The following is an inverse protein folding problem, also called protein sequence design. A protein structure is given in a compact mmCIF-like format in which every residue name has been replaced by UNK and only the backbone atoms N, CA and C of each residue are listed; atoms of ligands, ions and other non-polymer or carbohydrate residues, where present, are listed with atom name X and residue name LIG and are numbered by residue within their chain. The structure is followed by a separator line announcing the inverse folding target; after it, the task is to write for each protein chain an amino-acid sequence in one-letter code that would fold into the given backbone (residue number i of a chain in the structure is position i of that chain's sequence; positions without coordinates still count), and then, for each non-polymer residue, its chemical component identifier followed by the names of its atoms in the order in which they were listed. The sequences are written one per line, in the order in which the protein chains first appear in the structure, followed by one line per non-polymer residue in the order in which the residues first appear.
data_IF_925709662160
#
_entry.id   IF_925709662160
#
_cell.length_a   1.000
_cell.length_b   1.000
_cell.length_c   1.000
_cell.angle_alpha   90.00
_cell.angle_beta   90.00
_cell.angle_gamma   90.00
#
_symmetry.space_group_name_H-M   'P 1'
#
loop_
_entity.id
_entity.type
_entity.pdbx_description
1 polymer ?
#
# COMPACT_ATOMS: atom_id res chain seq x y z
N UNK A 1 12.68 8.19 1.06
CA UNK A 1 10.98 7.59 1.40
C UNK A 1 11.28 5.77 1.36
N UNK A 2 10.64 4.49 1.33
CA UNK A 2 10.20 3.90 1.34
C UNK A 2 8.70 3.31 0.70
N UNK A 3 8.50 2.08 0.21
CA UNK A 3 7.08 1.43 0.13
C UNK A 3 7.70 -0.19 0.67
N UNK A 4 6.47 -0.84 1.27
CA UNK A 4 6.38 -1.95 1.43
C UNK A 4 6.00 -3.01 0.81
N UNK A 5 6.89 -3.80 0.47
CA UNK A 5 6.79 -5.20 -0.24
C UNK A 5 6.00 -6.23 0.25
N UNK A 6 5.31 -7.57 -0.05
CA UNK A 6 5.49 -8.81 0.63
C UNK A 6 6.24 -10.00 -0.31
N UNK A 7 6.82 -10.74 0.19
CA UNK A 7 7.91 -11.47 -0.28
C UNK A 7 7.50 -12.66 0.32
N UNK A 8 7.71 -13.86 -0.45
CA UNK A 8 7.82 -15.43 0.00
C UNK A 8 9.49 -15.73 -0.13
N UNK A 9 9.49 -16.38 1.11
CA UNK A 9 11.05 -17.02 0.91
C UNK A 9 11.03 -18.57 1.58
N UNK A 10 12.31 -19.62 1.00
CA UNK A 10 11.99 -20.13 1.23
C UNK A 10 13.25 -21.10 1.80
N UNK A 11 13.05 -21.35 3.38
CA UNK A 11 14.18 -22.05 3.86
C UNK A 11 14.85 -23.02 3.04
N UNK A 12 16.33 -23.34 2.62
CA UNK A 12 16.88 -23.80 1.48
C UNK A 12 16.28 -25.64 2.61
N UNK A 13 16.58 -26.01 3.51
CA UNK A 13 17.30 -26.78 3.76
C UNK A 13 15.54 -27.30 4.50
N UNK A 14 15.19 -26.68 5.40
CA UNK A 14 13.37 -27.01 5.78
C UNK A 14 12.62 -27.18 5.09
N UNK A 15 12.96 -26.22 3.88
CA UNK A 15 12.11 -26.33 2.75
C UNK A 15 10.41 -25.84 2.89
N UNK A 16 10.15 -24.72 3.73
CA UNK A 16 9.01 -24.50 3.95
C UNK A 16 9.34 -22.97 3.80
N UNK A 17 7.59 -22.50 3.28
CA UNK A 17 7.80 -21.40 2.71
C UNK A 17 7.53 -20.32 3.75
N UNK A 18 8.32 -18.99 3.72
CA UNK A 18 7.32 -17.67 5.10
C UNK A 18 6.97 -16.66 4.16
N UNK A 19 5.62 -16.04 4.23
CA UNK A 19 5.71 -15.25 4.21
C UNK A 19 6.28 -13.78 4.90
N UNK A 20 6.92 -12.81 4.18
CA UNK A 20 7.86 -11.43 4.91
C UNK A 20 7.30 -10.73 4.49
N UNK A 21 7.56 -9.36 5.38
CA UNK A 21 7.35 -7.87 4.75
C UNK A 21 8.56 -7.31 4.12
N UNK A 22 9.08 -6.33 3.46
CA UNK A 22 10.22 -5.62 2.90
C UNK A 22 9.96 -4.17 3.04
N UNK A 23 10.63 -3.30 3.72
CA UNK A 23 10.89 -2.00 3.41
C UNK A 23 11.97 -1.54 1.87
N UNK A 24 11.38 -1.62 0.93
CA UNK A 24 11.96 -1.10 -0.33
C UNK A 24 12.30 0.80 0.18
N UNK A 25 13.28 1.19 -0.62
CA UNK A 25 13.50 2.29 -1.18
C UNK A 25 13.04 2.84 -2.46
N UNK A 26 12.49 4.09 -2.48
CA UNK A 26 12.29 4.55 -3.48
C UNK A 26 13.64 4.71 -4.38
N UNK A 27 12.82 4.11 -5.66
CA UNK A 27 13.78 4.44 -7.15
C UNK A 27 14.58 2.91 -7.05
N UNK A 28 14.76 2.16 -6.28
CA UNK A 28 15.05 0.66 -6.31
C UNK A 28 13.71 -0.51 -6.84
N UNK A 29 14.59 -0.98 -7.94
CA UNK A 29 13.63 -2.02 -8.25
C UNK A 29 13.00 -2.91 -7.01
N UNK A 30 11.88 -3.58 -6.83
CA UNK A 30 11.77 -4.39 -6.01
C UNK A 30 12.24 -5.76 -5.60
N UNK A 31 12.55 -6.29 -6.57
CA UNK A 31 12.94 -7.78 -7.11
C UNK A 31 14.47 -7.55 -6.57
N UNK A 32 14.95 -6.55 -7.47
CA UNK A 32 16.73 -6.45 -7.36
C UNK A 32 17.02 -6.05 -5.49
N UNK A 33 15.87 -5.29 -5.10
CA UNK A 33 16.12 -5.10 -3.70
C UNK A 33 15.97 -6.25 -2.82
N UNK A 34 15.19 -7.16 -2.97
CA UNK A 34 14.78 -8.31 -2.24
C UNK A 34 15.86 -9.13 -2.55
N UNK A 35 16.31 -9.70 -3.26
CA UNK A 35 17.27 -10.80 -4.10
C UNK A 35 18.48 -10.17 -3.36
N UNK A 36 19.02 -8.66 -3.32
CA UNK A 36 20.27 -8.18 -2.50
C UNK A 36 19.92 -8.82 -1.21
N UNK A 37 18.69 -8.44 -0.23
CA UNK A 37 18.41 -8.58 1.03
C UNK A 37 18.75 -10.20 1.56
N UNK A 38 17.98 -10.71 0.36
CA UNK A 38 18.17 -12.05 0.82
C UNK A 38 19.76 -12.96 0.81
N UNK A 39 20.37 -12.08 -0.45
CA UNK A 39 21.67 -12.68 -0.28
C UNK A 39 22.54 -12.65 0.69
N UNK A 40 22.26 -10.58 1.07
CA UNK A 40 22.62 -10.31 2.33
C UNK A 40 22.80 -11.14 3.88
N UNK A 41 21.38 -12.07 4.16
CA UNK A 41 21.23 -12.58 5.02
C UNK A 41 22.06 -13.68 4.84
N UNK A 42 21.79 -14.64 3.87
CA UNK A 42 22.94 -15.66 3.57
C UNK A 42 23.97 -15.70 3.69
N UNK A 43 24.94 -14.24 3.45
CA UNK A 43 26.16 -14.59 4.03
C UNK A 43 26.08 -14.25 4.75
N UNK A 44 25.82 -13.47 6.06
CA UNK A 44 25.61 -13.26 7.38
C UNK A 44 25.54 -14.70 8.05
N UNK A 45 24.31 -15.61 7.48
CA UNK A 45 24.25 -16.93 7.78
C UNK A 45 25.55 -18.15 7.90
N UNK A 46 26.10 -17.75 6.86
CA UNK A 46 26.86 -18.42 6.64
C UNK A 46 27.80 -18.12 7.21
N UNK A 47 28.92 -17.02 7.43
CA UNK A 47 29.43 -16.44 8.29
C UNK A 47 29.65 -16.98 9.68
N UNK A 48 28.19 -16.71 10.26
CA UNK A 48 27.75 -17.28 12.12
C UNK A 48 27.71 -18.78 11.95
N UNK A 49 27.15 -19.30 10.98
CA UNK A 49 26.82 -21.09 10.85
C UNK A 49 27.38 -21.74 10.39
N UNK A 50 28.54 -21.17 8.68
CA UNK A 50 28.75 -22.41 8.35
C UNK A 50 27.53 -22.79 7.28
N UNK A 51 28.36 -24.25 7.17
CA UNK A 51 27.25 -25.23 7.01
C UNK A 51 26.02 -25.73 8.07
N UNK A 52 25.50 -25.16 9.23
CA UNK A 52 24.90 -25.40 9.56
C UNK A 52 23.68 -24.23 9.79
N UNK A 53 24.20 -23.00 8.77
CA UNK A 53 23.15 -22.12 8.75
C UNK A 53 21.99 -22.55 8.23
N UNK A 54 20.99 -21.94 7.81
CA UNK A 54 19.74 -21.83 7.40
C UNK A 54 19.22 -20.82 6.05
N UNK A 55 20.29 -21.10 4.62
CA UNK A 55 20.49 -20.08 3.58
C UNK A 55 18.83 -20.15 3.54
N UNK A 56 18.40 -18.71 2.65
CA UNK A 56 17.10 -18.77 2.28
C UNK A 56 16.75 -18.44 0.23
N UNK A 57 16.03 -18.72 -0.14
CA UNK A 57 15.91 -18.30 -1.32
C UNK A 57 14.35 -17.51 -1.95
N UNK A 58 14.58 -16.90 -2.88
CA UNK A 58 13.38 -15.76 -2.85
C UNK A 58 12.60 -16.71 -3.83
N UNK A 59 11.23 -16.79 -3.50
CA UNK A 59 9.85 -17.51 -4.38
C UNK A 59 9.42 -17.24 -4.80
N UNK A 60 8.81 -15.90 -4.71
CA UNK A 60 7.82 -15.11 -5.30
C UNK A 60 7.71 -13.22 -4.89
N UNK A 61 7.66 -12.38 -5.38
CA UNK A 61 8.01 -11.05 -4.84
C UNK A 61 5.94 -10.87 -4.76
N UNK A 62 5.04 -10.97 -3.91
CA UNK A 62 3.84 -10.33 -4.02
C UNK A 62 3.85 -8.76 -4.23
N UNK A 63 2.52 -8.28 -4.32
CA UNK A 63 2.25 -6.53 -4.32
C UNK A 63 2.69 -5.93 -3.75
N UNK A 64 2.51 -4.75 -4.37
CA UNK A 64 3.58 -3.85 -3.22
C UNK A 64 2.64 -3.24 -2.51
N UNK A 65 2.35 -3.55 -1.02
CA UNK A 65 1.52 -3.01 -0.33
C UNK A 65 2.29 -2.36 0.66
N UNK A 66 1.87 -0.80 0.58
CA UNK A 66 2.55 -0.09 2.01
C UNK A 66 2.89 1.18 1.62
N UNK A 67 2.72 2.05 2.43
CA UNK A 67 2.59 3.61 2.22
C UNK A 67 2.87 4.20 0.77
N UNK A 68 2.11 4.49 -0.24
CA UNK A 68 2.29 5.41 -1.10
C UNK A 68 1.78 6.31 -0.18
N UNK A 69 3.04 7.65 -0.63
CA UNK A 69 2.81 9.16 -0.33
C UNK A 69 2.05 9.29 -1.31
N UNK A 70 0.50 9.54 -1.09
CA UNK A 70 -0.01 10.41 -1.98
C UNK A 70 -0.62 11.75 -2.40
N UNK A 71 -0.15 12.40 -3.68
CA UNK A 71 -0.35 13.70 -4.01
C UNK A 71 -1.33 13.82 -4.42
N UNK A 72 -2.42 14.57 -3.60
CA UNK A 72 -3.88 15.03 -3.13
C UNK A 72 -3.46 16.00 -4.44
N UNK A 73 -5.18 16.03 -5.58
CA UNK A 73 -4.99 17.00 -6.43
C UNK A 73 -6.60 17.41 -5.90
N UNK A 74 -6.59 19.08 -5.81
CA UNK A 74 -8.14 19.49 -6.21
C UNK A 74 -8.65 19.21 -6.91
N UNK A 75 -10.02 18.45 -6.69
CA UNK A 75 -10.75 17.97 -8.37
C UNK A 75 -11.98 18.89 -8.53
N UNK A 76 -12.46 19.57 -7.65
CA UNK A 76 -13.70 20.68 -7.13
C UNK A 76 -12.99 21.70 -7.83
N UNK A 77 -13.55 22.46 -8.64
CA UNK A 77 -13.30 23.53 -9.35
C UNK A 77 -13.36 24.66 -8.50
N UNK A 78 -14.88 24.40 -7.66
CA UNK A 78 -15.48 25.85 -6.57
C UNK A 78 -15.37 24.76 -5.56
N UNK A 79 -15.21 25.67 -3.58
CA UNK A 79 -14.67 24.94 -2.49
C UNK A 79 -16.40 24.83 -2.35
N UNK A 80 -16.86 23.70 -1.64
CA UNK A 80 -17.89 23.42 -1.64
C UNK A 80 -18.40 23.32 -0.11
N UNK A 81 -19.83 24.10 0.35
CA UNK A 81 -20.20 24.31 1.79
C UNK A 81 -21.14 23.20 1.68
N UNK A 82 -21.26 23.04 2.77
CA UNK A 82 -22.49 22.10 3.66
C UNK A 82 -22.68 21.77 5.06
N UNK A 83 -23.63 22.45 5.34
CA UNK A 83 -24.37 22.55 6.85
C UNK A 83 -22.83 23.51 7.49
N UNK A 84 -22.79 24.55 6.69
CA UNK A 84 -21.34 25.54 7.16
C UNK A 84 -19.88 25.30 7.46
N UNK A 85 -19.97 24.29 6.67
CA UNK A 85 -18.35 23.59 7.00
C UNK A 85 -17.76 23.73 5.24
N UNK A 86 -17.09 24.65 5.27
CA UNK A 86 -16.49 24.30 3.71
C UNK A 86 -15.08 23.17 2.94
N UNK A 87 -15.67 22.52 2.63
CA UNK A 87 -14.52 21.85 2.32
C UNK A 87 -13.79 21.25 0.47
N UNK A 88 -12.92 21.11 0.38
CA UNK A 88 -12.35 20.70 -1.01
C UNK A 88 -12.30 19.44 -1.06
N UNK A 89 -12.30 18.74 -2.25
CA UNK A 89 -12.55 17.06 -2.52
C UNK A 89 -10.65 16.80 -3.14
N UNK A 90 -10.18 16.66 -2.80
CA UNK A 90 -8.62 16.09 -3.23
C UNK A 90 -9.01 14.46 -4.19
N UNK A 91 -8.18 14.12 -5.07
CA UNK A 91 -7.75 12.72 -5.11
C UNK A 91 -6.14 12.48 -5.51
N UNK A 92 -6.19 11.00 -4.67
CA UNK A 92 -4.73 11.21 -5.03
C UNK A 92 -4.57 10.43 -6.62
N UNK A 93 -3.38 10.46 -6.56
CA UNK A 93 -3.06 10.85 -8.60
C UNK A 93 -2.82 9.04 -9.06
N UNK A 94 -1.83 8.57 -7.81
CA UNK A 94 -1.73 7.19 -7.86
C UNK A 94 -3.09 6.19 -7.33
N UNK A 95 -3.35 6.16 -6.31
CA UNK A 95 -4.44 5.17 -5.82
C UNK A 95 -5.98 5.64 -6.42
N UNK A 96 -6.30 6.97 -6.66
CA UNK A 96 -7.75 7.58 -7.20
C UNK A 96 -8.31 7.44 -6.14
N UNK A 97 -7.91 7.52 -4.80
CA UNK A 97 -9.01 7.37 -3.46
C UNK A 97 -9.00 9.11 -3.67
N UNK A 98 -10.64 9.50 -2.75
CA UNK A 98 -10.89 10.55 -2.51
C UNK A 98 -10.91 11.18 -1.42
N UNK A 99 -10.85 12.17 -0.78
CA UNK A 99 -10.77 13.16 0.42
C UNK A 99 -11.27 13.59 0.11
N UNK A 100 -12.58 14.33 1.74
CA UNK A 100 -12.53 16.01 2.14
C UNK A 100 -11.47 16.93 2.48
N UNK A 101 -11.01 17.58 2.37
CA UNK A 101 -9.85 18.36 3.12
C UNK A 101 -10.71 19.53 3.67
N UNK A 102 -10.98 19.94 4.84
CA UNK A 102 -11.84 20.48 5.41
C UNK A 102 -11.07 22.35 5.99
N UNK A 103 -10.99 23.22 5.50
CA UNK A 103 -10.04 24.47 6.17
C UNK A 103 -8.95 24.52 4.75
N UNK A 104 -8.21 25.92 4.42
CA UNK A 104 -7.14 26.12 4.15
C UNK A 104 -5.71 25.77 4.40
N UNK A 105 -5.46 24.75 5.02
CA UNK A 105 -4.21 24.44 5.29
C UNK A 105 -3.71 23.98 3.90
N UNK A 106 -2.56 24.03 3.37
CA UNK A 106 -2.19 23.33 2.73
C UNK A 106 -0.71 22.10 2.75
N UNK A 107 -0.68 21.69 3.89
CA UNK A 107 -0.19 20.50 4.30
C UNK A 107 -0.69 19.25 3.52
N UNK A 108 0.34 18.72 2.61
CA UNK A 108 0.18 17.21 2.48
C UNK A 108 -0.38 16.83 3.20
N UNK A 109 -1.61 16.04 2.54
CA UNK A 109 -2.22 15.13 4.30
C UNK A 109 -1.23 13.90 3.45
N UNK A 110 -0.33 13.28 4.18
CA UNK A 110 0.24 11.93 4.36
C UNK A 110 -0.54 11.00 4.55
N UNK A 111 -1.48 10.63 3.74
CA UNK A 111 -1.74 9.29 4.06
C UNK A 111 -1.91 8.35 3.23
N UNK A 112 -1.65 7.41 4.30
CA UNK A 112 -1.20 6.06 4.17
C UNK A 112 -2.26 4.92 2.72
N UNK A 113 -1.81 5.36 1.95
CA UNK A 113 -3.03 4.07 0.87
C UNK A 113 -2.50 2.94 0.42
N UNK A 114 -3.59 1.85 0.54
CA UNK A 114 -3.72 0.75 -0.09
C UNK A 114 -4.26 0.54 -1.40
N UNK A 115 -3.88 0.79 -2.60
CA UNK A 115 -4.55 0.49 -3.72
C UNK A 115 -4.98 -0.55 -3.87
N UNK A 116 -4.45 -2.18 -3.20
CA UNK A 116 -4.82 -3.12 -2.95
C UNK A 116 -5.74 -3.47 -2.57
N UNK A 117 -5.96 -2.48 -1.30
CA UNK A 117 -7.09 -2.64 -0.17
C UNK A 117 -8.17 -1.25 -0.87
N UNK A 118 -8.25 -0.63 -1.97
CA UNK A 118 -9.21 0.06 -2.04
C UNK A 118 -10.63 -0.85 -3.22
N UNK A 119 -11.72 -0.74 -2.63
CA UNK A 119 -12.82 -1.05 -3.56
C UNK A 119 -12.90 0.22 -4.94
N UNK A 120 -12.46 -0.16 -6.15
CA UNK A 120 -12.88 -0.05 -7.01
C UNK A 120 -14.13 0.85 -7.33
N UNK A 121 -15.40 0.08 -7.00
CA UNK A 121 -16.19 0.48 -7.00
C UNK A 121 -17.06 1.69 -6.19
N UNK A 122 -16.52 2.29 -4.97
CA UNK A 122 -17.11 2.76 -4.07
C UNK A 122 -15.53 3.61 -3.63
N UNK A 123 -14.41 3.56 -4.15
CA UNK A 123 -13.28 3.82 -3.59
C UNK A 123 -12.76 4.43 -2.41
N UNK A 124 -13.31 3.62 -1.37
CA UNK A 124 -13.35 3.13 -0.47
C UNK A 124 -12.16 2.31 0.34
N UNK A 125 -11.12 2.86 1.10
CA UNK A 125 -9.92 2.56 1.73
C UNK A 125 -10.49 1.18 2.85
N UNK A 126 -9.44 0.11 2.33
CA UNK A 126 -9.64 -0.62 3.56
C UNK A 126 -7.97 -0.67 4.39
N UNK A 127 -8.23 -0.73 5.73
CA UNK A 127 -6.60 -1.33 7.00
C UNK A 127 -6.26 -2.31 6.47
N UNK A 128 -7.05 -3.66 6.03
CA UNK A 128 -6.68 -5.38 5.96
C UNK A 128 -7.40 -5.57 4.88
N UNK A 129 -7.34 -6.93 4.48
CA UNK A 129 -7.43 -7.71 3.21
C UNK A 129 -9.02 -8.21 3.81
N UNK A 130 -9.06 -8.63 5.37
CA UNK A 130 -10.23 -9.33 5.89
C UNK A 130 -11.85 -7.80 5.75
N UNK A 131 -11.24 -6.86 5.74
CA UNK A 131 -12.30 -5.59 5.90
C UNK A 131 -12.55 -5.64 4.02
N UNK A 132 -11.29 -5.60 3.50
CA UNK A 132 -11.88 -5.39 1.72
C UNK A 132 -12.64 -6.75 1.59
N UNK A 133 -12.35 -7.90 1.74
CA UNK A 133 -13.02 -9.07 1.31
C UNK A 133 -14.45 -9.13 2.03
N UNK A 134 -14.57 -8.64 3.28
CA UNK A 134 -15.85 -8.69 3.20
C UNK A 134 -16.75 -7.39 3.19
N UNK A 135 -16.30 -6.18 3.08
CA UNK A 135 -16.75 -5.25 1.99
C UNK A 135 -17.32 -5.47 0.78
N UNK A 136 -16.16 -6.28 -0.14
CA UNK A 136 -16.79 -6.46 -1.83
C UNK A 136 -17.91 -7.97 -1.67
N UNK A 137 -17.70 -9.16 -0.96
CA UNK A 137 -19.01 -9.68 -0.46
C UNK A 137 -19.85 -9.28 -0.35
N UNK A 138 -20.36 -7.93 -0.19
CA UNK A 138 -21.72 -7.21 0.57
C UNK A 138 -21.97 -6.22 -0.46
N UNK A 139 -23.00 -6.26 -1.49
CA UNK A 139 -23.06 -5.46 -2.93
C UNK A 139 -23.49 -4.07 -2.23
N UNK A 140 -23.71 -4.15 -1.53
CA UNK A 140 -24.22 -2.41 -1.32
C UNK A 140 -22.75 -1.07 -0.93
N UNK A 141 -22.68 -1.07 -2.05
CA UNK A 141 -21.71 -0.12 -3.05
C UNK A 141 -22.43 0.91 -2.66
N UNK A 142 -22.78 1.86 -1.62
CA UNK A 142 -22.59 3.12 -1.64
C UNK A 142 -22.04 4.56 -2.05
N UNK A 143 -21.98 4.95 -2.97
CA UNK A 143 -20.87 5.72 -3.22
C UNK A 143 -21.32 7.07 -2.39
N UNK A 144 -20.29 7.72 -1.41
CA UNK A 144 -20.50 8.62 -0.80
C UNK A 144 -21.26 10.23 -1.71
N UNK A 145 -22.22 10.82 -0.93
CA UNK A 145 -22.68 11.79 -1.62
C UNK A 145 -22.09 12.79 -1.90
N UNK A 146 -20.85 12.80 -1.61
CA UNK A 146 -19.97 14.06 -1.99
C UNK A 146 -19.29 13.47 -3.38
N UNK A 147 -19.07 12.13 -3.88
CA UNK A 147 -18.38 12.08 -5.01
C UNK A 147 -19.11 12.46 -5.89
N UNK A 148 -18.30 12.85 -6.92
CA UNK A 148 -18.77 13.18 -8.20
C UNK A 148 -19.44 12.06 -8.99
N UNK A 149 -20.07 12.27 -9.79
CA UNK A 149 -21.10 11.22 -10.55
C UNK A 149 -20.45 11.03 -11.84
N UNK A 150 -20.22 9.72 -12.05
CA UNK A 150 -19.51 9.17 -13.01
C UNK A 150 -18.15 9.05 -12.88
N UNK A 151 -17.55 8.43 -12.27
CA UNK A 151 -16.56 7.94 -11.60
C UNK A 151 -16.58 6.35 -11.59
#
# INVERSE_FOLDING_TARGET
MTFEIKIQTKDIKAGYIMDETLDVPEGKDPKQYAEQQIKRFNDIEKERYGTKGNPRELVSIGEKTGVIFCVFKKVNNVTIIRNNNPYDILICSNCKIFIRRFGLNPTPTQIKCYPELTCNECNKVFKSQKRYDNHTKIKYHITPEWMPDGV
#
